data_IF_689687084749
#
_entry.id   IF_689687084749
#
_cell.length_a   1.000
_cell.length_b   1.000
_cell.length_c   1.000
_cell.angle_alpha   90.00
_cell.angle_beta   90.00
_cell.angle_gamma   90.00
#
_symmetry.space_group_name_H-M   'P 1'
#
loop_
_entity.id
_entity.type
_entity.pdbx_description
1 polymer ?
#
# COMPACT_ATOMS: atom_id res chain seq x y z
N UNK A 1 39.96 -23.39 -7.91
CA UNK A 1 39.99 -22.91 -6.25
C UNK A 1 39.62 -21.29 -6.51
N UNK A 2 38.99 -20.24 -6.52
CA UNK A 2 38.75 -19.08 -6.67
C UNK A 2 39.28 -18.40 -5.64
N UNK A 3 40.35 -17.79 -5.45
CA UNK A 3 41.38 -18.02 -4.49
C UNK A 3 41.38 -15.85 -4.54
N UNK A 4 40.67 -15.48 -5.24
CA UNK A 4 40.69 -13.57 -5.33
C UNK A 4 39.21 -12.99 -4.52
N UNK A 5 38.73 -13.68 -4.03
CA UNK A 5 37.85 -13.00 -3.37
C UNK A 5 38.24 -11.92 -2.24
N UNK A 6 38.47 -10.49 -2.71
CA UNK A 6 38.81 -9.57 -1.70
C UNK A 6 37.32 -8.56 -1.14
N UNK A 7 36.98 -8.95 0.46
CA UNK A 7 36.04 -8.77 1.02
C UNK A 7 35.64 -7.34 1.07
N UNK A 8 34.48 -6.95 1.38
CA UNK A 8 34.29 -5.32 1.23
C UNK A 8 34.95 -5.08 2.56
N UNK A 9 35.42 -3.76 2.80
CA UNK A 9 35.45 -3.03 3.58
C UNK A 9 34.00 -2.42 4.76
N UNK A 10 34.96 -2.46 5.75
CA UNK A 10 33.83 -2.20 7.20
C UNK A 10 32.70 -1.11 6.78
N UNK A 11 33.28 0.08 6.39
CA UNK A 11 32.76 1.26 5.53
C UNK A 11 31.52 0.69 4.93
N UNK A 12 31.91 0.23 3.59
CA UNK A 12 30.83 -0.03 2.62
C UNK A 12 29.47 -1.51 2.82
N UNK A 13 30.16 -2.26 4.15
CA UNK A 13 29.59 -2.96 4.75
C UNK A 13 27.96 -2.31 5.58
N UNK A 14 28.53 -1.33 5.97
CA UNK A 14 27.30 -0.62 7.46
C UNK A 14 26.55 0.05 5.99
N UNK A 15 27.21 0.62 5.08
CA UNK A 15 26.53 1.47 3.79
C UNK A 15 25.13 0.48 3.16
N UNK A 16 25.67 -0.44 2.86
CA UNK A 16 24.47 -1.30 2.41
C UNK A 16 24.05 -1.65 3.20
N UNK A 17 23.80 -2.10 4.41
CA UNK A 17 22.76 -2.09 5.65
C UNK A 17 22.04 -0.72 5.65
N UNK A 18 22.70 0.05 6.20
CA UNK A 18 21.85 1.36 5.98
C UNK A 18 20.87 1.54 4.83
N UNK A 19 21.49 1.50 3.60
CA UNK A 19 20.59 1.58 2.37
C UNK A 19 19.89 0.65 2.18
N UNK A 20 19.70 -0.57 2.56
CA UNK A 20 18.39 -1.31 2.40
C UNK A 20 17.52 -1.05 3.70
N UNK A 21 17.64 -0.89 4.67
CA UNK A 21 16.85 0.00 6.17
C UNK A 21 16.04 1.00 5.09
N UNK A 22 16.70 2.16 4.34
CA UNK A 22 16.26 3.00 4.00
C UNK A 22 15.39 2.11 2.53
N UNK A 23 15.85 1.63 1.69
CA UNK A 23 14.76 1.23 0.84
C UNK A 23 13.63 0.93 1.44
N UNK A 24 13.74 0.18 2.45
CA UNK A 24 12.58 -0.55 2.93
C UNK A 24 11.48 0.59 4.10
N UNK A 25 12.21 1.33 4.05
CA UNK A 25 11.06 2.18 4.99
C UNK A 25 10.82 3.19 3.49
N UNK A 26 11.57 3.67 2.32
CA UNK A 26 10.61 4.46 2.11
C UNK A 26 9.57 3.30 0.96
N UNK A 27 9.81 2.02 0.49
CA UNK A 27 8.72 1.22 -0.11
C UNK A 27 7.37 1.16 0.39
N UNK A 28 7.73 1.03 2.32
CA UNK A 28 6.53 0.97 3.10
C UNK A 28 6.16 2.38 3.12
N UNK A 29 6.52 3.60 3.17
CA UNK A 29 5.92 4.89 2.61
C UNK A 29 4.64 4.54 1.62
N UNK A 30 5.38 4.42 0.48
CA UNK A 30 4.78 4.47 -0.50
C UNK A 30 3.65 3.29 -0.56
N UNK A 31 3.41 2.64 0.07
CA UNK A 31 2.54 1.54 0.70
C UNK A 31 1.71 2.43 1.64
N UNK A 32 2.10 2.90 2.54
CA UNK A 32 1.11 3.78 3.12
C UNK A 32 0.45 5.60 2.71
N UNK A 33 1.53 5.36 1.48
CA UNK A 33 0.28 6.59 0.74
C UNK A 33 -0.40 5.92 -0.31
N UNK A 34 -0.36 4.99 -0.55
CA UNK A 34 -1.42 4.62 -1.55
C UNK A 34 -2.88 3.80 -0.98
N UNK A 35 -2.68 3.28 0.17
CA UNK A 35 -3.64 2.99 1.25
C UNK A 35 -4.43 4.19 1.30
N UNK A 36 -3.67 5.25 1.77
CA UNK A 36 -4.58 6.42 2.54
C UNK A 36 -5.33 6.80 1.46
N UNK A 37 -4.64 7.52 -0.30
CA UNK A 37 -5.25 7.66 -1.35
C UNK A 37 -6.21 6.94 -1.66
N UNK A 38 -5.97 5.77 -1.84
CA UNK A 38 -7.38 4.65 -2.03
C UNK A 38 -8.59 4.71 -0.78
N UNK A 39 -7.90 4.82 0.13
CA UNK A 39 -9.22 5.00 1.30
C UNK A 39 -10.29 6.07 1.11
N UNK A 40 -9.39 7.57 0.62
CA UNK A 40 -9.96 8.54 0.26
C UNK A 40 -10.89 8.59 -1.18
N UNK A 41 -10.36 7.33 -2.04
CA UNK A 41 -11.45 7.61 -3.12
C UNK A 41 -12.75 6.72 -2.83
N UNK A 42 -12.49 5.26 -2.36
CA UNK A 42 -13.49 4.45 -1.66
C UNK A 42 -14.58 5.68 -1.00
N UNK A 43 -14.17 6.55 0.11
CA UNK A 43 -14.78 7.54 0.26
C UNK A 43 -15.93 8.32 -0.36
N UNK A 44 -15.09 8.80 -1.49
CA UNK A 44 -16.01 9.53 -2.61
C UNK A 44 -16.65 8.75 -3.74
N UNK A 45 -16.22 7.62 -4.05
CA UNK A 45 -17.42 6.71 -4.44
C UNK A 45 -18.77 6.30 -3.69
N UNK A 46 -18.71 6.16 -2.76
CA UNK A 46 -19.62 5.75 -1.76
C UNK A 46 -20.30 6.83 -1.06
N UNK A 47 -20.12 8.09 -1.35
CA UNK A 47 -21.06 9.03 -1.51
C UNK A 47 -21.55 9.67 -3.08
N UNK A 48 -20.63 9.25 -3.31
CA UNK A 48 -21.27 9.56 -5.34
C UNK A 48 -22.75 8.46 -5.57
N UNK A 49 -22.58 7.53 -4.98
CA UNK A 49 -23.97 5.91 -4.75
C UNK A 49 -24.59 6.56 -4.16
N UNK A 50 -24.34 7.00 -2.61
CA UNK A 50 -25.51 7.49 -2.16
C UNK A 50 -26.22 8.99 -3.04
N UNK A 51 -25.59 9.58 -2.92
CA UNK A 51 -25.71 10.91 -3.80
C UNK A 51 -26.62 10.54 -5.07
N UNK A 52 -26.22 10.23 -6.21
CA UNK A 52 -25.98 10.37 -7.45
C UNK A 52 -27.34 8.67 -7.99
N UNK A 53 -27.53 7.53 -7.36
CA UNK A 53 -27.36 6.13 -7.71
C UNK A 53 -28.71 5.28 -6.48
N UNK A 54 -28.85 6.20 -5.55
CA UNK A 54 -29.59 5.84 -4.17
C UNK A 54 -30.86 5.16 -4.89
N UNK A 55 -31.79 5.53 -5.67
CA UNK A 55 -32.40 4.51 -6.34
C UNK A 55 -32.08 3.46 -7.55
N UNK A 56 -31.18 2.95 -7.77
CA UNK A 56 -30.90 2.03 -8.49
C UNK A 56 -30.90 0.71 -7.42
N UNK A 57 -31.53 -0.31 -7.59
CA UNK A 57 -31.79 -1.54 -7.16
C UNK A 57 -30.16 -2.30 -6.45
N UNK A 58 -29.55 -1.92 -7.10
CA UNK A 58 -28.18 -2.60 -6.69
C UNK A 58 -27.42 -1.92 -5.88
N UNK A 59 -27.51 -0.21 -5.19
CA UNK A 59 -26.86 0.22 -4.85
C UNK A 59 -26.48 0.06 -3.16
N UNK A 60 -27.63 -0.93 -2.11
CA UNK A 60 -26.94 -1.32 -1.03
C UNK A 60 -25.43 -1.72 -1.66
N UNK A 61 -25.35 -2.99 -2.39
CA UNK A 61 -24.72 -4.08 -3.16
C UNK A 61 -23.56 -3.55 -3.40
N UNK A 62 -23.73 -2.33 -3.94
CA UNK A 62 -22.73 -1.47 -4.25
C UNK A 62 -21.54 -1.04 -3.43
N UNK A 63 -22.49 -0.22 -2.32
CA UNK A 63 -21.85 0.43 -0.82
C UNK A 63 -21.11 -0.68 -0.10
N UNK A 64 -21.55 -1.91 -0.13
CA UNK A 64 -21.09 -3.08 0.98
C UNK A 64 -19.50 -3.60 -0.10
N UNK A 65 -19.96 -3.75 -1.26
CA UNK A 65 -18.73 -4.10 -1.90
C UNK A 65 -17.72 -2.98 -1.94
N UNK A 66 -17.99 -1.53 -1.63
CA UNK A 66 -16.85 -1.00 -1.17
C UNK A 66 -16.39 -0.78 0.00
N UNK A 67 -17.31 -1.07 1.09
CA UNK A 67 -16.81 -1.30 2.31
C UNK A 67 -16.01 -2.67 2.79
N UNK A 68 -16.37 -3.63 1.63
CA UNK A 68 -15.25 -4.83 2.47
C UNK A 68 -14.00 -4.60 1.20
N UNK A 69 -13.82 -3.91 0.17
CA UNK A 69 -12.85 -3.80 -0.59
C UNK A 69 -12.11 -3.05 0.11
N UNK A 70 -12.61 -1.75 0.74
CA UNK A 70 -11.77 -0.90 1.39
C UNK A 70 -10.93 -1.63 2.85
N UNK A 71 -11.76 -2.34 3.51
CA UNK A 71 -11.70 -2.97 4.55
C UNK A 71 -10.13 -3.66 4.32
N UNK A 72 -9.96 -4.69 3.08
CA UNK A 72 -9.33 -5.41 2.90
C UNK A 72 -8.05 -5.28 2.35
N UNK A 73 -8.06 -3.80 1.60
CA UNK A 73 -6.99 -3.06 1.47
C UNK A 73 -6.54 -2.50 2.93
N UNK A 74 -6.91 -2.29 3.85
CA UNK A 74 -6.26 -1.76 5.15
C UNK A 74 -5.67 -2.65 6.11
N UNK A 75 -6.39 -3.27 6.23
CA UNK A 75 -6.43 -4.80 6.80
C UNK A 75 -5.44 -5.86 6.61
N UNK A 76 -6.05 -6.40 5.39
CA UNK A 76 -5.39 -7.62 4.82
C UNK A 76 -4.30 -7.76 3.42
N UNK A 77 -4.25 -6.78 3.28
CA UNK A 77 -3.08 -6.61 2.09
C UNK A 77 -1.67 -6.94 2.33
N UNK A 78 -1.44 -7.11 3.95
CA UNK A 78 0.20 -6.59 4.53
C UNK A 78 0.91 -8.23 3.76
#
# INVERSE_FOLDING_TARGET
MCSDFEPLGKSSLFTILDTCKASTRKSLQGINYFAAEAGEAFHGLRKMIEDKVALYSGSERLIENLKRARFYLKSDYK
#
